data_IF_805240568494
#
_entry.id   IF_805240568494
#
_cell.length_a   1.000
_cell.length_b   1.000
_cell.length_c   1.000
_cell.angle_alpha   90.00
_cell.angle_beta   90.00
_cell.angle_gamma   90.00
#
_symmetry.space_group_name_H-M   'P 1'
#
loop_
_entity.id
_entity.type
_entity.pdbx_description
1 polymer ?
#
# COMPACT_ATOMS: atom_id res chain seq x y z
N UNK A 1 -2.66 -3.37 36.22
CA UNK A 1 -2.30 -2.18 35.94
C UNK A 1 -2.88 -1.41 34.78
N UNK A 2 -3.45 -0.12 35.41
CA UNK A 2 -4.22 0.40 34.37
C UNK A 2 -3.45 0.99 33.17
N UNK A 3 -3.85 1.08 32.17
CA UNK A 3 -3.49 1.57 31.27
C UNK A 3 -3.97 2.93 30.97
N UNK A 4 -2.30 3.91 31.15
CA UNK A 4 -2.69 4.88 31.24
C UNK A 4 -3.67 5.61 29.28
N UNK A 5 -4.33 6.22 29.87
CA UNK A 5 -4.99 7.22 28.84
C UNK A 5 -3.53 8.24 28.15
N UNK A 6 -3.58 8.29 27.43
CA UNK A 6 -3.12 9.33 26.25
C UNK A 6 -3.62 10.69 25.73
N UNK A 7 -3.37 11.33 26.78
CA UNK A 7 -4.46 13.07 26.25
C UNK A 7 -3.37 13.58 25.39
N UNK A 8 -3.85 13.35 23.81
CA UNK A 8 -3.41 14.00 22.36
C UNK A 8 -3.58 15.37 22.40
N UNK A 9 -3.10 16.37 23.66
CA UNK A 9 -2.91 17.61 22.88
C UNK A 9 -2.40 17.91 21.49
N UNK A 10 -2.50 19.18 20.70
CA UNK A 10 -1.50 19.66 19.63
C UNK A 10 -0.23 19.08 19.77
N UNK A 11 0.54 17.90 19.51
CA UNK A 11 1.97 18.07 19.12
C UNK A 11 2.37 17.96 18.16
N UNK A 12 3.11 18.87 17.54
CA UNK A 12 4.03 18.79 16.28
C UNK A 12 4.98 17.29 16.87
N UNK A 13 4.96 16.45 15.92
CA UNK A 13 5.78 15.28 16.09
C UNK A 13 6.81 15.81 15.54
N UNK A 14 7.76 15.65 15.90
CA UNK A 14 9.13 16.47 15.48
C UNK A 14 9.68 15.17 14.81
N UNK A 15 9.92 15.59 13.34
CA UNK A 15 10.55 14.81 12.73
C UNK A 15 11.62 13.89 13.09
N UNK A 16 11.79 13.42 14.46
CA UNK A 16 13.40 12.80 14.55
C UNK A 16 13.54 11.75 13.71
N UNK A 17 14.67 11.66 13.19
CA UNK A 17 15.02 10.50 12.32
C UNK A 17 15.12 9.47 13.03
N UNK A 18 14.25 8.44 12.71
CA UNK A 18 14.19 7.09 13.63
C UNK A 18 15.90 6.63 13.81
N UNK A 19 16.01 6.15 15.02
CA UNK A 19 17.08 5.35 15.48
C UNK A 19 16.56 4.12 14.82
N UNK A 20 16.88 3.67 13.54
CA UNK A 20 16.89 2.05 12.88
C UNK A 20 17.44 1.21 13.95
N UNK A 21 16.06 0.36 14.81
CA UNK A 21 16.72 -0.31 15.85
C UNK A 21 17.37 -1.77 15.22
N UNK A 22 18.53 -2.08 15.19
CA UNK A 22 18.47 -3.55 15.03
C UNK A 22 18.22 -4.41 16.04
N UNK A 23 17.13 -5.21 15.73
CA UNK A 23 16.15 -6.05 16.52
C UNK A 23 17.90 -7.00 17.09
N UNK A 24 18.12 -7.01 18.53
CA UNK A 24 19.16 -7.57 19.22
C UNK A 24 18.18 -9.12 19.50
N UNK A 25 18.44 -10.57 19.11
CA UNK A 25 17.53 -11.89 19.15
C UNK A 25 17.54 -12.19 20.59
N UNK A 26 17.97 -11.36 21.47
CA UNK A 26 17.74 -11.22 22.67
C UNK A 26 16.69 -10.18 23.11
N UNK A 27 16.73 -9.34 22.48
CA UNK A 27 15.35 -8.16 22.60
C UNK A 27 13.81 -9.00 23.06
N UNK A 28 12.97 -9.20 23.98
CA UNK A 28 12.11 -9.27 23.53
C UNK A 28 10.85 -8.15 23.19
N UNK A 29 10.32 -8.71 21.99
CA UNK A 29 9.05 -7.53 21.35
C UNK A 29 7.56 -8.58 22.01
N UNK A 30 7.07 -7.16 22.39
CA UNK A 30 5.61 -7.65 22.36
C UNK A 30 4.70 -6.54 21.64
N UNK A 31 3.61 -7.86 21.30
CA UNK A 31 2.58 -6.86 20.21
C UNK A 31 1.56 -6.93 20.63
N UNK A 32 0.67 -6.47 21.66
CA UNK A 32 -0.33 -7.13 22.19
C UNK A 32 -0.31 -8.50 22.83
N UNK A 33 -1.07 -9.38 22.31
CA UNK A 33 -0.72 -10.99 23.31
C UNK A 33 0.49 -11.62 22.86
N UNK A 34 0.98 -10.92 21.48
CA UNK A 34 2.15 -12.13 20.76
C UNK A 34 3.53 -11.58 21.13
N UNK A 35 4.12 -12.20 21.70
CA UNK A 35 5.64 -12.42 22.66
C UNK A 35 6.38 -12.63 21.66
N UNK A 36 7.09 -12.04 20.77
CA UNK A 36 8.82 -12.23 20.03
C UNK A 36 9.38 -13.34 20.95
N UNK A 37 9.97 -14.64 20.63
CA UNK A 37 11.08 -15.56 21.16
C UNK A 37 11.43 -16.10 20.36
N UNK A 38 13.14 -15.98 20.44
CA UNK A 38 14.48 -15.96 19.71
C UNK A 38 13.79 -17.83 19.04
N UNK A 39 13.92 -17.86 17.40
CA UNK A 39 13.78 -19.18 16.71
C UNK A 39 12.57 -19.73 16.91
N UNK A 40 11.46 -18.86 17.49
CA UNK A 40 10.00 -19.14 17.33
C UNK A 40 9.19 -18.29 16.35
N UNK A 41 8.20 -18.89 16.05
CA UNK A 41 7.01 -17.64 15.44
C UNK A 41 5.86 -18.22 16.32
N UNK A 42 5.15 -16.82 16.63
CA UNK A 42 4.38 -16.63 17.27
C UNK A 42 3.33 -15.86 16.94
N UNK A 43 1.69 -16.54 17.69
CA UNK A 43 1.03 -15.86 17.13
C UNK A 43 0.13 -15.19 18.35
N UNK A 44 -0.75 -13.93 18.19
CA UNK A 44 -1.75 -13.31 19.09
C UNK A 44 -2.54 -12.34 18.10
N UNK A 45 -2.94 -11.44 19.51
CA UNK A 45 -4.01 -10.37 18.77
C UNK A 45 -3.32 -9.10 19.59
N UNK A 46 -3.49 -7.82 18.65
CA UNK A 46 -3.20 -6.47 19.30
C UNK A 46 -4.63 -6.27 19.19
N UNK A 47 -4.82 -5.50 20.36
CA UNK A 47 -6.32 -4.91 20.62
C UNK A 47 -6.00 -3.49 20.53
N UNK A 48 -6.86 -2.80 20.08
CA UNK A 48 -6.94 -1.45 18.97
C UNK A 48 -7.86 -0.73 19.71
N UNK A 49 -8.99 -1.06 19.96
CA UNK A 49 -10.16 -0.27 20.26
C UNK A 49 -10.92 -1.04 21.20
N UNK A 50 -11.81 -0.60 21.82
CA UNK A 50 -13.19 -0.59 22.59
C UNK A 50 -14.64 -0.41 21.68
N UNK A 51 -15.18 -1.25 21.41
CA UNK A 51 -17.05 -0.73 21.15
C UNK A 51 -17.44 -0.60 22.19
N UNK A 52 -18.46 0.57 21.40
CA UNK A 52 -19.40 0.57 22.59
C UNK A 52 -20.40 -0.19 23.21
N UNK A 53 -20.22 -1.39 22.52
CA UNK A 53 -21.08 -2.56 23.24
C UNK A 53 -20.23 -3.24 23.92
N UNK A 54 -18.27 -2.78 24.38
CA UNK A 54 -17.78 -3.47 25.07
C UNK A 54 -16.94 -4.72 24.59
N UNK A 55 -17.00 -4.97 23.04
CA UNK A 55 -16.75 -5.79 22.83
C UNK A 55 -15.00 -5.10 22.12
N UNK A 56 -14.01 -5.73 21.59
CA UNK A 56 -12.59 -5.58 21.54
C UNK A 56 -12.57 -5.32 19.86
N UNK A 57 -12.13 -4.68 19.24
CA UNK A 57 -11.49 -4.93 17.94
C UNK A 57 -9.98 -5.25 17.95
N UNK A 58 -9.44 -6.30 17.20
CA UNK A 58 -8.33 -7.18 17.26
C UNK A 58 -7.55 -6.93 16.06
N UNK A 59 -6.65 -6.80 16.22
CA UNK A 59 -5.67 -7.31 14.95
C UNK A 59 -5.16 -8.46 15.05
N UNK A 60 -5.08 -9.18 13.97
CA UNK A 60 -3.73 -10.37 13.97
C UNK A 60 -2.85 -10.24 14.30
N UNK A 61 -1.93 -10.88 15.16
CA UNK A 61 -0.33 -10.27 14.76
C UNK A 61 0.55 -12.06 14.76
N UNK A 62 0.85 -12.08 13.58
CA UNK A 62 2.44 -12.93 13.53
C UNK A 62 3.74 -12.56 14.01
N UNK A 63 4.63 -13.10 15.01
CA UNK A 63 5.76 -12.37 14.78
C UNK A 63 7.01 -13.54 14.51
N UNK A 64 7.73 -13.74 13.81
CA UNK A 64 8.90 -14.71 13.15
C UNK A 64 9.74 -14.00 14.06
N UNK A 65 10.22 -14.84 14.78
CA UNK A 65 11.80 -13.81 15.23
C UNK A 65 12.70 -15.54 15.00
N UNK A 66 14.17 -14.45 14.11
CA UNK A 66 15.24 -15.43 13.94
C UNK A 66 15.85 -15.25 15.31
N UNK A 67 17.24 -16.73 15.10
CA UNK A 67 17.62 -16.34 16.32
C UNK A 67 19.08 -15.49 16.21
N UNK A 68 19.15 -14.92 15.29
CA UNK A 68 20.26 -13.82 14.54
C UNK A 68 19.92 -12.64 14.57
N UNK A 69 20.74 -11.51 14.96
CA UNK A 69 20.39 -9.96 15.14
C UNK A 69 20.48 -9.54 13.58
N UNK A 70 19.49 -8.97 13.15
CA UNK A 70 19.14 -8.14 12.05
C UNK A 70 18.20 -7.19 12.29
N UNK A 71 17.30 -6.51 10.99
CA UNK A 71 15.96 -5.78 10.75
C UNK A 71 15.31 -6.23 11.47
N UNK A 72 14.18 -5.60 11.83
CA UNK A 72 12.59 -5.90 11.69
C UNK A 72 11.84 -5.12 10.60
N UNK A 73 11.28 -6.43 10.01
CA UNK A 73 10.60 -6.15 8.84
C UNK A 73 9.18 -5.98 8.74
N UNK A 74 8.63 -5.35 8.93
CA UNK A 74 6.74 -5.08 8.74
C UNK A 74 6.04 -5.71 7.38
N UNK A 75 5.55 -6.40 7.35
CA UNK A 75 4.48 -7.06 6.07
C UNK A 75 2.95 -6.93 6.85
N UNK A 76 2.17 -5.93 6.07
CA UNK A 76 0.82 -5.49 6.43
C UNK A 76 -0.40 -6.10 5.01
N UNK A 77 -1.57 -6.17 5.07
CA UNK A 77 -2.18 -6.52 3.72
C UNK A 77 -3.87 -6.71 4.69
N UNK A 78 -4.58 -6.23 3.40
CA UNK A 78 -6.47 -6.72 3.86
C UNK A 78 -6.40 -5.11 5.02
N UNK A 79 -5.63 -3.88 4.66
CA UNK A 79 -6.88 -2.72 5.11
C UNK A 79 -7.60 -2.24 4.70
N UNK A 80 -8.19 -2.88 2.90
CA UNK A 80 -9.51 -3.03 2.89
C UNK A 80 -9.92 -4.18 2.68
N UNK A 81 -11.06 -4.40 3.15
CA UNK A 81 -11.38 -5.55 3.64
C UNK A 81 -12.23 -6.78 2.36
N UNK A 82 -12.08 -6.50 1.19
CA UNK A 82 -12.17 -6.98 0.57
C UNK A 82 -11.23 -7.58 -0.32
N UNK A 83 -10.07 -6.67 -0.29
CA UNK A 83 -8.75 -7.44 -1.03
C UNK A 83 -8.03 -8.56 -0.43
N UNK A 84 -8.47 -9.53 -0.55
CA UNK A 84 -8.14 -10.53 0.32
C UNK A 84 -6.76 -11.39 0.03
N UNK A 85 -6.40 -11.07 -1.40
CA UNK A 85 -4.64 -11.56 -1.62
C UNK A 85 -3.67 -11.34 -0.93
N UNK A 86 -3.84 -10.12 -0.53
CA UNK A 86 -3.13 -9.23 0.55
C UNK A 86 -2.57 -10.30 1.70
N UNK A 87 -3.86 -10.77 2.65
CA UNK A 87 -3.91 -11.71 3.54
C UNK A 87 -3.88 -13.18 3.23
N UNK A 88 -4.00 -13.30 2.30
CA UNK A 88 -3.32 -14.76 1.91
C UNK A 88 -1.37 -14.49 1.49
N UNK A 89 -1.34 -13.97 0.88
CA UNK A 89 0.27 -13.43 0.82
C UNK A 89 0.59 -13.42 2.13
N UNK A 90 0.64 -12.48 2.96
CA UNK A 90 1.02 -12.66 4.14
C UNK A 90 0.93 -14.01 4.82
N UNK A 91 -0.19 -14.95 4.79
CA UNK A 91 -0.09 -16.28 5.44
C UNK A 91 0.83 -17.41 4.80
N UNK A 92 1.14 -16.84 3.58
CA UNK A 92 2.01 -18.03 2.17
C UNK A 92 3.60 -17.42 2.44
N UNK A 93 3.73 -16.23 2.28
CA UNK A 93 5.20 -15.26 2.58
C UNK A 93 5.56 -15.59 4.16
N UNK A 94 5.25 -15.52 5.08
CA UNK A 94 5.59 -15.30 6.45
C UNK A 94 5.10 -16.67 7.09
N UNK A 95 3.79 -16.87 7.39
CA UNK A 95 3.71 -17.54 8.14
C UNK A 95 3.74 -19.25 7.75
N UNK A 96 3.80 -19.62 6.57
CA UNK A 96 3.97 -20.79 6.18
C UNK A 96 5.61 -20.92 5.57
N UNK A 97 5.90 -19.88 4.85
CA UNK A 97 7.33 -20.05 4.44
C UNK A 97 8.60 -19.75 5.45
N UNK A 98 8.31 -19.07 6.67
CA UNK A 98 8.83 -19.10 7.39
C UNK A 98 8.91 -20.23 9.31
N UNK A 99 8.06 -20.92 8.61
CA UNK A 99 7.79 -22.06 9.96
C UNK A 99 9.21 -22.81 9.76
N UNK A 100 9.94 -23.41 9.05
CA UNK A 100 10.97 -24.19 9.22
C UNK A 100 12.12 -23.85 8.80
N UNK A 101 12.36 -22.30 9.14
CA UNK A 101 13.22 -21.21 8.24
C UNK A 101 13.82 -20.14 9.81
N UNK A 102 13.66 -20.31 10.84
CA UNK A 102 13.79 -19.35 11.86
C UNK A 102 15.21 -19.65 12.68
N UNK A 103 15.76 -20.73 11.91
CA UNK A 103 17.29 -20.51 12.00
C UNK A 103 18.03 -20.16 10.99
N UNK A 104 16.90 -20.03 10.03
CA UNK A 104 18.47 -18.83 8.72
C UNK A 104 17.72 -17.58 8.51
N UNK A 105 16.93 -17.20 9.77
CA UNK A 105 15.76 -15.94 9.60
C UNK A 105 17.00 -15.20 10.19
N UNK A 106 17.49 -13.68 10.11
CA UNK A 106 18.16 -12.84 10.95
C UNK A 106 17.33 -11.60 10.78
N UNK A 107 17.07 -11.27 12.40
CA UNK A 107 16.41 -10.31 13.01
C UNK A 107 15.14 -10.73 12.94
N UNK A 108 13.62 -10.15 12.71
CA UNK A 108 12.26 -10.58 13.21
C UNK A 108 11.36 -9.80 11.47
N UNK A 109 10.19 -11.01 11.37
CA UNK A 109 9.38 -10.48 10.94
C UNK A 109 8.17 -10.17 11.48
N UNK A 110 7.46 -8.93 11.28
CA UNK A 110 5.81 -8.42 12.50
C UNK A 110 5.04 -8.51 11.28
N UNK A 111 4.24 -9.30 11.24
CA UNK A 111 3.46 -9.48 10.00
C UNK A 111 1.72 -9.35 10.24
N UNK A 112 0.79 -8.34 10.15
CA UNK A 112 -0.70 -8.66 10.32
C UNK A 112 -1.17 -8.92 8.58
N UNK A 113 -2.27 -9.80 9.21
CA UNK A 113 -2.46 -10.77 7.63
C UNK A 113 -3.78 -9.95 7.50
N UNK A 114 -4.55 -8.99 8.50
CA UNK A 114 -5.79 -8.19 8.02
C UNK A 114 -5.50 -7.05 8.94
N UNK A 115 -5.36 -5.84 8.15
CA UNK A 115 -5.66 -4.41 9.34
C UNK A 115 -7.08 -4.12 9.23
N UNK A 116 -8.43 -4.82 9.00
CA UNK A 116 -9.39 -4.43 8.90
C UNK A 116 -10.24 -5.72 8.81
N UNK A 117 -10.30 -6.50 10.06
CA UNK A 117 -11.17 -7.47 10.39
C UNK A 117 -12.30 -7.23 10.30
N UNK A 118 -12.85 -6.25 10.43
CA UNK A 118 -14.37 -5.60 10.46
C UNK A 118 -14.84 -5.53 8.58
N UNK A 119 -13.86 -5.04 8.13
CA UNK A 119 -14.14 -5.50 6.45
C UNK A 119 -14.16 -6.45 5.89
N UNK A 120 -13.23 -6.85 6.29
CA UNK A 120 -12.78 -8.61 6.18
C UNK A 120 -14.19 -9.39 6.36
N UNK A 121 -14.81 -9.44 7.74
CA UNK A 121 -16.09 -9.99 7.66
C UNK A 121 -16.99 -9.69 6.86
N UNK A 122 -17.76 -8.53 6.37
CA UNK A 122 -18.66 -7.96 5.13
C UNK A 122 -17.99 -8.14 4.08
N UNK A 123 -17.25 -8.20 3.37
CA UNK A 123 -16.10 -8.42 2.42
C UNK A 123 -16.55 -7.04 1.71
N UNK A 124 -15.88 -5.95 2.34
CA UNK A 124 -15.99 -4.76 2.13
C UNK A 124 -14.69 -3.81 2.16
N UNK A 125 -14.56 -2.73 1.26
CA UNK A 125 -13.52 -1.59 1.29
C UNK A 125 -13.22 -1.44 2.47
N UNK A 126 -14.38 -0.52 3.14
CA UNK A 126 -14.11 0.24 4.66
C UNK A 126 -15.18 -1.37 5.60
N UNK A 127 -14.56 -0.70 7.17
CA UNK A 127 -14.81 -1.04 8.54
C UNK A 127 -16.26 -0.91 8.68
N UNK A 128 -16.92 -1.45 8.80
CA UNK A 128 -18.68 -1.83 9.10
C UNK A 128 -19.44 -0.61 10.45
N UNK A 129 -17.93 -0.43 11.12
CA UNK A 129 -18.37 0.42 12.42
C UNK A 129 -17.63 1.91 11.27
N UNK A 130 -16.69 2.22 10.56
CA UNK A 130 -16.59 3.63 9.95
C UNK A 130 -17.04 3.33 8.35
N UNK A 131 -17.96 3.81 7.84
CA UNK A 131 -17.96 3.29 6.52
C UNK A 131 -18.09 4.38 5.78
N UNK A 132 -17.92 5.53 5.82
CA UNK A 132 -17.66 6.72 5.68
C UNK A 132 -15.90 7.30 5.06
N UNK A 133 -15.17 6.23 6.07
CA UNK A 133 -13.06 6.58 6.11
C UNK A 133 -12.50 5.55 5.62
N UNK A 134 -12.16 6.13 4.38
CA UNK A 134 -11.16 5.52 3.75
C UNK A 134 -10.12 4.88 5.03
N UNK A 135 -10.01 3.38 5.07
CA UNK A 135 -8.89 2.85 6.16
C UNK A 135 -7.07 3.55 6.05
N UNK A 136 -7.33 3.60 4.53
CA UNK A 136 -5.89 3.86 4.27
C UNK A 136 -5.61 5.51 3.39
N UNK A 137 -6.78 5.98 4.60
CA UNK A 137 -6.36 7.75 4.71
C UNK A 137 -6.08 8.14 6.04
N UNK A 138 -6.21 7.27 7.31
CA UNK A 138 -6.17 7.44 8.52
C UNK A 138 -5.31 7.51 9.05
N UNK A 139 -4.18 7.68 9.09
CA UNK A 139 -2.73 7.69 9.24
C UNK A 139 -1.90 9.13 9.64
N UNK A 140 -0.99 9.14 10.32
CA UNK A 140 -0.32 10.89 11.03
C UNK A 140 -0.24 11.34 9.24
N UNK A 141 -0.06 12.80 9.41
CA UNK A 141 -0.21 13.43 8.72
C UNK A 141 1.38 14.46 8.72
N UNK A 142 2.35 14.38 7.35
CA UNK A 142 4.05 14.63 7.79
C UNK A 142 3.63 16.20 6.82
N UNK A 143 2.28 15.99 6.19
CA UNK A 143 2.14 17.84 5.33
C UNK A 143 2.29 18.86 6.16
N UNK A 144 3.19 20.14 5.76
CA UNK A 144 3.89 21.17 6.51
C UNK A 144 3.05 22.01 6.64
N UNK A 145 1.93 22.00 5.75
CA UNK A 145 0.87 22.86 5.39
C UNK A 145 -0.43 22.20 5.33
N UNK A 146 -0.75 21.47 5.91
CA UNK A 146 -2.03 20.81 6.53
C UNK A 146 -2.77 21.67 7.55
N UNK A 147 -2.26 22.23 8.73
CA UNK A 147 -2.92 23.48 9.47
C UNK A 147 -3.61 24.77 8.41
N UNK A 148 -2.44 24.78 7.38
CA UNK A 148 -3.21 25.59 6.49
C UNK A 148 -4.68 25.28 5.37
N UNK A 149 -4.56 24.10 5.33
CA UNK A 149 -5.88 23.76 4.69
C UNK A 149 -7.21 23.25 5.45
N UNK A 150 -7.20 23.75 7.04
CA UNK A 150 -8.47 23.89 8.01
C UNK A 150 -8.96 25.23 7.41
N UNK A 151 -9.97 24.96 7.37
CA UNK A 151 -11.36 26.48 7.25
C UNK A 151 -11.44 26.88 9.27
N UNK A 152 -11.13 28.03 9.23
CA UNK A 152 -11.38 28.57 10.35
C UNK A 152 -12.87 27.96 10.79
N UNK A 153 -13.32 26.96 11.95
CA UNK A 153 -14.14 26.88 12.88
C UNK A 153 -14.45 25.29 12.42
N UNK A 154 -13.72 24.40 11.97
CA UNK A 154 -13.58 22.96 12.31
C UNK A 154 -12.47 22.26 12.81
N UNK A 155 -12.78 22.62 14.41
CA UNK A 155 -12.46 22.49 15.80
C UNK A 155 -12.76 21.41 16.05
N UNK A 156 -13.04 19.44 15.09
CA UNK A 156 -12.93 18.68 15.34
C UNK A 156 -12.21 17.48 15.17
N UNK A 157 -10.82 18.14 16.23
CA UNK A 157 -9.84 16.97 16.28
C UNK A 157 -10.36 15.98 17.01
N UNK A 158 -11.35 15.25 17.17
CA UNK A 158 -12.01 13.48 17.53
C UNK A 158 -11.33 13.18 16.58
N UNK A 159 -10.05 12.05 16.39
CA UNK A 159 -10.00 10.63 15.90
C UNK A 159 -11.15 10.28 15.45
N UNK A 160 -11.60 9.73 14.22
CA UNK A 160 -12.49 8.64 13.43
C UNK A 160 -12.13 7.43 14.42
N UNK A 161 -13.46 6.02 14.21
CA UNK A 161 -12.92 5.18 14.67
C UNK A 161 -11.62 4.53 14.42
N UNK A 162 -11.78 4.65 13.36
CA UNK A 162 -10.21 3.97 12.26
C UNK A 162 -9.16 4.39 12.67
N UNK A 163 -9.54 5.53 12.63
CA UNK A 163 -7.87 6.54 13.07
C UNK A 163 -7.84 6.28 14.58
N UNK A 164 -8.01 5.71 15.21
CA UNK A 164 -7.76 5.33 16.53
C UNK A 164 -7.39 3.79 16.39
N UNK A 165 -7.53 3.05 15.26
CA UNK A 165 -7.14 1.98 14.83
C UNK A 165 -5.67 2.18 14.36
N UNK A 166 -5.60 3.00 13.67
CA UNK A 166 -4.79 3.18 13.27
C UNK A 166 -3.00 3.55 13.53
N UNK A 167 -3.55 4.74 14.58
CA UNK A 167 -2.55 5.20 15.84
C UNK A 167 -1.84 4.31 16.53
N UNK A 168 -2.65 3.16 16.72
CA UNK A 168 -2.15 2.32 17.50
C UNK A 168 -1.25 1.11 17.14
N UNK A 169 -1.70 0.77 16.09
CA UNK A 169 -0.43 -0.08 15.29
C UNK A 169 0.82 0.53 14.92
N UNK A 170 0.82 2.00 14.07
CA UNK A 170 1.35 2.24 13.71
C UNK A 170 2.64 3.12 14.81
N UNK A 171 1.83 3.60 15.93
CA UNK A 171 2.94 3.64 16.46
C UNK A 171 4.04 2.55 17.17
N UNK A 172 3.17 0.83 16.73
CA UNK A 172 4.62 0.02 17.10
C UNK A 172 5.24 0.15 16.29
N UNK A 173 4.72 -0.04 14.71
CA UNK A 173 6.03 0.38 13.37
C UNK A 173 7.13 0.99 14.03
N UNK A 174 6.45 2.90 14.29
CA UNK A 174 7.38 3.54 14.63
C UNK A 174 8.68 3.06 15.91
N UNK A 175 8.35 2.14 16.84
CA UNK A 175 8.82 1.81 17.66
C UNK A 175 9.73 0.70 16.93
N UNK A 176 9.53 -0.13 16.18
CA UNK A 176 10.17 -1.38 15.84
C UNK A 176 10.47 -1.77 14.29
N UNK A 177 10.33 -0.96 13.35
CA UNK A 177 9.96 -1.27 11.64
C UNK A 177 11.24 -0.32 11.29
N UNK A 178 12.40 -1.24 10.63
CA UNK A 178 13.21 -1.30 9.84
C UNK A 178 12.89 -0.66 8.10
N UNK A 179 11.69 -2.12 7.48
CA UNK A 179 11.24 -1.74 6.60
C UNK A 179 9.65 -2.28 6.63
N UNK A 180 8.66 -1.80 5.22
CA UNK A 180 7.63 -2.08 5.79
C UNK A 180 7.24 -2.29 3.90
N UNK A 181 6.14 -3.28 4.06
CA UNK A 181 5.40 -3.57 2.77
C UNK A 181 3.89 -3.63 3.23
N UNK A 182 3.15 -2.90 2.39
CA UNK A 182 1.40 -3.08 2.89
C UNK A 182 0.92 -3.62 1.59
N UNK A 183 0.51 -4.80 1.38
CA UNK A 183 0.10 -5.90 0.25
C UNK A 183 -1.67 -5.08 0.11
N UNK A 184 -1.87 -4.88 -1.32
CA UNK A 184 -3.36 -4.25 -1.41
C UNK A 184 -3.82 -4.99 -2.93
N UNK A 185 -5.26 -4.93 -3.30
CA UNK A 185 -5.29 -5.31 -4.62
C UNK A 185 -6.08 -4.29 -5.36
N UNK A 186 -6.15 -4.33 -6.50
CA UNK A 186 -7.14 -2.94 -7.25
C UNK A 186 -8.32 -3.21 -7.35
N UNK A 187 -8.90 -3.54 -9.09
CA UNK A 187 -9.96 -3.59 -9.28
C UNK A 187 -10.29 -4.92 -9.72
N UNK A 188 -11.32 -4.70 -10.18
CA UNK A 188 -11.45 -6.63 -10.64
C UNK A 188 -10.72 -7.40 -11.70
N UNK A 189 -10.42 -6.41 -12.36
CA UNK A 189 -8.83 -7.16 -13.49
C UNK A 189 -8.28 -6.20 -13.21
N UNK A 190 -7.29 -6.53 -13.09
CA UNK A 190 -5.36 -5.65 -12.77
C UNK A 190 -4.68 -6.68 -12.84
N UNK A 191 -3.58 -6.14 -13.19
CA UNK A 191 -2.33 -7.12 -13.77
C UNK A 191 -1.52 -6.73 -11.96
N UNK A 192 -0.65 -7.54 -11.45
CA UNK A 192 -0.09 -7.17 -10.52
C UNK A 192 0.84 -5.96 -10.54
N UNK A 193 1.39 -4.99 -10.07
CA UNK A 193 2.84 -4.13 -9.83
C UNK A 193 2.78 -3.64 -8.27
N UNK A 194 4.17 -3.13 -8.18
CA UNK A 194 3.97 -2.03 -6.97
C UNK A 194 4.03 -0.53 -7.39
N UNK A 195 3.37 -0.64 -6.11
CA UNK A 195 3.28 1.27 -6.52
C UNK A 195 4.41 1.58 -5.39
N UNK A 196 5.28 2.88 -5.84
CA UNK A 196 6.15 3.97 -5.31
C UNK A 196 5.74 4.76 -4.97
N UNK A 197 5.53 5.62 -3.58
CA UNK A 197 5.38 6.61 -3.14
C UNK A 197 6.52 7.85 -3.73
N UNK A 198 5.82 9.35 -3.78
CA UNK A 198 6.69 10.10 -4.35
C UNK A 198 7.52 10.45 -2.97
N UNK A 199 8.61 10.76 -2.79
CA UNK A 199 9.28 11.35 -1.32
C UNK A 199 9.32 12.53 -1.05
N UNK A 200 8.42 13.38 -0.30
CA UNK A 200 8.47 14.54 -0.25
C UNK A 200 9.22 15.44 1.10
N UNK A 201 9.74 16.73 0.39
CA UNK A 201 10.68 17.06 1.45
C UNK A 201 10.13 18.49 1.79
N UNK A 202 10.62 19.17 2.54
CA UNK A 202 10.40 20.73 2.99
C UNK A 202 11.48 21.22 2.51
N UNK A 203 12.44 21.49 3.44
CA UNK A 203 13.59 22.36 2.69
C UNK A 203 15.13 21.38 2.43
N UNK A 204 15.72 22.10 1.90
CA UNK A 204 17.08 21.00 1.61
C UNK A 204 17.89 20.74 2.16
N UNK A 205 17.88 20.54 3.83
CA UNK A 205 18.48 20.04 4.25
C UNK A 205 17.66 18.63 4.61
N UNK A 206 16.37 18.54 4.37
CA UNK A 206 15.46 17.06 4.32
C UNK A 206 15.88 16.74 3.10
N UNK A 207 16.10 16.92 2.01
CA UNK A 207 16.11 16.73 0.39
C UNK A 207 17.54 15.78 0.37
N UNK A 208 18.11 15.90 0.83
CA UNK A 208 19.63 14.40 0.73
C UNK A 208 18.95 13.19 1.66
N UNK A 209 18.20 13.41 2.81
CA UNK A 209 17.70 12.18 3.50
C UNK A 209 17.16 11.61 2.79
N UNK A 210 15.84 12.46 1.79
CA UNK A 210 14.67 11.68 1.33
C UNK A 210 15.46 11.42 -0.16
N UNK A 211 16.42 11.71 -1.26
CA UNK A 211 16.91 11.12 -2.01
C UNK A 211 17.60 9.90 -1.62
N UNK A 212 18.42 9.97 -0.25
CA UNK A 212 18.67 8.32 0.11
C UNK A 212 17.47 7.13 0.71
N UNK A 213 16.33 7.58 1.34
CA UNK A 213 15.34 6.82 1.52
C UNK A 213 14.31 6.39 -0.54
N UNK A 214 14.49 7.37 -1.37
CA UNK A 214 13.89 6.97 -2.44
C UNK A 214 15.13 6.17 -3.10
N UNK A 215 16.19 5.98 -2.44
CA UNK A 215 17.07 4.83 -3.29
C UNK A 215 16.88 3.57 -3.05
N UNK A 216 16.73 3.84 -1.20
CA UNK A 216 16.18 2.52 -0.58
C UNK A 216 14.74 1.75 -0.97
N UNK A 217 13.74 2.75 -1.79
CA UNK A 217 12.43 2.70 -1.57
C UNK A 217 12.59 1.83 -3.08
N UNK A 218 13.18 2.26 -4.35
CA UNK A 218 13.33 1.98 -5.25
C UNK A 218 14.08 0.58 -5.20
N UNK A 219 14.96 -0.03 -4.48
CA UNK A 219 15.76 -0.88 -4.07
C UNK A 219 15.05 -1.83 -3.93
N UNK A 220 13.91 -1.76 -3.03
CA UNK A 220 12.99 -2.51 -2.48
C UNK A 220 12.01 -3.15 -3.17
N UNK A 221 11.18 -2.04 -3.82
CA UNK A 221 10.41 -2.36 -5.25
C UNK A 221 11.19 -3.14 -5.91
N UNK A 222 12.42 -2.74 -6.88
CA UNK A 222 12.51 -3.61 -7.66
C UNK A 222 12.45 -5.05 -7.10
N UNK A 223 13.28 -5.45 -6.14
CA UNK A 223 13.92 -6.71 -5.53
C UNK A 223 12.52 -7.25 -5.04
N UNK A 224 11.36 -6.54 -5.00
CA UNK A 224 9.82 -7.69 -4.78
C UNK A 224 9.59 -7.92 -6.50
N UNK A 225 10.30 -8.02 -7.52
CA UNK A 225 10.40 -8.69 -8.41
C UNK A 225 8.91 -8.38 -9.59
N UNK A 226 7.47 -7.43 -9.17
CA UNK A 226 7.12 -7.08 -10.11
C UNK A 226 7.19 -5.83 -10.44
N UNK A 227 6.43 -5.40 -11.39
CA UNK A 227 6.78 -3.82 -12.64
C UNK A 227 6.30 -2.75 -11.32
N UNK A 228 7.23 -1.83 -11.28
CA UNK A 228 7.21 -0.72 -10.57
C UNK A 228 6.66 0.44 -11.30
N UNK A 229 5.50 1.01 -10.57
CA UNK A 229 5.04 2.27 -10.93
C UNK A 229 4.99 3.38 -9.60
N UNK A 230 5.21 4.57 -10.10
CA UNK A 230 5.24 5.68 -9.30
C UNK A 230 3.67 5.97 -9.27
N UNK A 231 3.48 6.45 -7.55
CA UNK A 231 2.38 7.20 -7.14
C UNK A 231 1.65 8.57 -8.54
N UNK A 232 0.39 9.07 -8.26
CA UNK A 232 0.07 10.11 -9.07
C UNK A 232 0.65 11.21 -8.94
N UNK A 233 1.00 12.18 -10.10
CA UNK A 233 2.02 13.73 -9.69
C UNK A 233 1.51 14.00 -8.01
N UNK A 234 2.31 14.84 -7.49
CA UNK A 234 2.78 15.61 -5.86
C UNK A 234 1.53 16.17 -5.49
N UNK A 235 0.83 17.09 -6.50
CA UNK A 235 -0.34 17.57 -6.08
C UNK A 235 -1.92 16.77 -6.02
N UNK A 236 -1.47 15.58 -7.00
CA UNK A 236 -2.83 15.19 -6.99
C UNK A 236 -2.77 13.98 -5.80
N UNK A 237 -1.22 13.24 -5.74
CA UNK A 237 -1.02 12.63 -4.13
C UNK A 237 -1.69 13.60 -3.04
N UNK A 238 -1.33 14.06 -2.68
CA UNK A 238 -1.68 15.08 -1.22
C UNK A 238 -3.34 15.38 -1.69
N UNK A 239 -4.06 15.94 -2.56
CA UNK A 239 -4.84 16.07 -2.67
C UNK A 239 -6.05 14.46 -2.25
N UNK A 240 -5.34 13.51 -2.80
CA UNK A 240 -6.09 12.17 -2.51
C UNK A 240 -5.76 11.35 -1.10
N UNK A 241 -4.74 12.62 0.01
CA UNK A 241 -4.48 11.96 0.99
C UNK A 241 -3.58 10.81 1.00
N UNK A 242 -2.85 10.40 -0.50
CA UNK A 242 -2.23 9.04 0.00
C UNK A 242 -0.22 9.35 0.70
N UNK A 243 0.17 10.05 0.39
CA UNK A 243 0.88 10.36 2.63
C UNK A 243 0.35 10.37 3.92
N UNK A 244 -0.87 9.84 3.63
CA UNK A 244 -1.71 9.57 4.99
C UNK A 244 -2.09 7.47 4.80
N UNK A 245 -1.48 7.58 3.99
CA UNK A 245 -1.81 5.98 3.55
C UNK A 245 -0.50 4.98 4.53
N UNK A 246 -0.87 3.92 4.58
CA UNK A 246 0.00 3.08 5.54
C UNK A 246 1.62 3.31 4.82
N UNK A 247 1.48 3.35 3.51
CA UNK A 247 2.89 3.21 2.79
C UNK A 247 3.12 4.51 3.21
N UNK A 248 2.68 5.70 2.50
CA UNK A 248 2.76 7.06 2.26
C UNK A 248 3.31 7.61 3.87
N UNK A 249 2.23 7.56 4.92
CA UNK A 249 2.76 7.65 6.53
C UNK A 249 4.41 7.38 7.08
N UNK A 250 4.74 5.48 6.55
CA UNK A 250 5.70 5.25 6.62
C UNK A 250 7.06 5.95 5.96
N UNK A 251 6.54 6.70 4.70
CA UNK A 251 7.97 6.92 4.11
C UNK A 251 8.08 8.39 4.90
N UNK A 252 7.17 8.74 5.40
CA UNK A 252 6.95 10.39 5.26
C UNK A 252 7.07 10.84 6.92
N UNK A 253 6.67 9.87 7.76
CA UNK A 253 6.68 10.27 9.12
C UNK A 253 7.39 8.96 9.79
N UNK A 254 7.95 7.80 9.62
CA UNK A 254 8.98 6.90 10.33
C UNK A 254 9.87 7.15 9.40
N UNK A 255 10.40 7.81 8.09
CA UNK A 255 11.29 7.79 7.11
C UNK A 255 11.99 5.81 6.82
N UNK A 256 11.60 5.31 6.69
CA UNK A 256 11.35 4.20 6.70
C UNK A 256 11.21 3.34 4.81
N UNK A 257 12.00 2.66 4.44
CA UNK A 257 11.78 2.05 3.30
C UNK A 257 10.21 1.68 3.66
N UNK A 258 9.21 1.89 2.07
CA UNK A 258 8.00 0.95 2.04
C UNK A 258 7.45 1.00 0.93
N UNK A 259 6.78 0.01 0.47
CA UNK A 259 6.23 0.16 -1.07
C UNK A 259 4.86 -0.43 -0.67
N UNK A 260 4.35 -0.45 -2.24
CA UNK A 260 2.48 -1.06 -1.86
C UNK A 260 2.51 -1.85 -3.12
N UNK A 261 2.71 -3.27 -2.90
CA UNK A 261 2.13 -3.90 -4.28
C UNK A 261 0.84 -4.17 -4.17
N UNK A 262 0.43 -4.22 -5.18
CA UNK A 262 -0.56 -4.24 -5.64
C UNK A 262 -0.98 -5.45 -6.35
N UNK A 263 -1.90 -6.19 -6.11
CA UNK A 263 -1.34 -7.52 -5.99
C UNK A 263 -2.91 -8.20 -6.82
N UNK A 264 -3.47 -8.08 -8.14
CA UNK A 264 -3.83 -7.75 -9.10
C UNK A 264 -5.43 -7.79 -8.70
N UNK A 265 -6.66 -8.43 -8.41
CA UNK A 265 -7.68 -8.12 -8.72
C UNK A 265 -8.42 -7.70 -6.95
N UNK A 266 -8.92 -6.73 -6.29
CA UNK A 266 -9.89 -6.97 -5.31
C UNK A 266 -11.20 -8.07 -5.95
N UNK A 267 -11.77 -8.38 -3.98
CA UNK A 267 -12.92 -9.12 -4.09
C UNK A 267 -12.99 -11.01 -4.78
N UNK A 268 -11.88 -11.36 -5.37
CA UNK A 268 -11.10 -12.54 -5.19
C UNK A 268 -9.73 -12.22 -5.58
N UNK A 269 -9.24 -13.96 -5.65
CA UNK A 269 -8.08 -14.17 -5.39
C UNK A 269 -7.33 -14.77 -6.69
N UNK A 270 -6.60 -14.40 -7.76
CA UNK A 270 -5.83 -14.73 -8.74
C UNK A 270 -4.98 -15.57 -8.49
N UNK A 271 -4.70 -17.63 -8.64
CA UNK A 271 -3.63 -17.85 -7.97
C UNK A 271 -2.35 -17.16 -8.15
N UNK A 272 -1.98 -16.66 -9.96
CA UNK A 272 -0.67 -15.96 -9.85
C UNK A 272 -0.22 -14.88 -9.41
N UNK A 273 -1.12 -14.02 -8.95
CA UNK A 273 -0.58 -13.24 -8.52
C UNK A 273 -1.07 -13.08 -6.95
N UNK A 274 -1.30 -14.04 -6.34
CA UNK A 274 -0.82 -14.54 -4.94
C UNK A 274 0.44 -15.15 -4.69
N UNK A 275 0.71 -16.17 -5.60
CA UNK A 275 2.36 -16.59 -6.03
C UNK A 275 2.97 -15.68 -6.29
N UNK A 276 2.74 -14.56 -6.60
CA UNK A 276 3.35 -13.45 -7.18
C UNK A 276 4.05 -12.65 -5.59
N UNK A 277 3.01 -12.47 -5.06
CA UNK A 277 2.80 -11.44 -3.66
C UNK A 277 4.12 -12.37 -2.64
N UNK A 278 3.68 -13.96 -2.75
CA UNK A 278 4.58 -14.47 -1.84
C UNK A 278 6.01 -14.76 -2.31
N UNK A 279 6.22 -14.95 -3.31
CA UNK A 279 7.76 -14.96 -3.89
C UNK A 279 8.51 -13.17 -3.63
N UNK A 280 7.69 -12.03 -3.75
CA UNK A 280 8.23 -11.15 -3.55
C UNK A 280 8.42 -10.38 -2.01
N UNK A 281 7.44 -10.98 -1.24
CA UNK A 281 7.69 -11.32 0.06
C UNK A 281 9.17 -11.61 0.70
N UNK A 282 9.36 -13.32 -0.10
CA UNK A 282 10.58 -13.57 0.04
C UNK A 282 11.84 -12.96 -0.67
N UNK A 283 11.34 -12.41 -1.49
CA UNK A 283 12.63 -11.58 -2.26
C UNK A 283 13.02 -10.36 -1.63
N UNK A 284 12.16 -9.87 -1.00
CA UNK A 284 12.50 -8.31 -0.07
C UNK A 284 13.07 -8.94 1.41
N UNK A 285 12.81 -9.94 1.63
CA UNK A 285 13.56 -10.56 2.88
C UNK A 285 14.96 -11.04 2.40
N UNK A 286 15.13 -10.95 1.32
CA UNK A 286 16.44 -11.85 0.74
C UNK A 286 17.34 -10.68 0.73
N UNK A 287 16.37 -9.88 0.13
CA UNK A 287 16.94 -7.97 -0.26
C UNK A 287 17.06 -7.11 1.39
N UNK A 288 16.63 -7.35 2.20
CA UNK A 288 16.94 -7.06 3.35
C UNK A 288 18.00 -7.62 3.97
N UNK A 289 18.53 -8.96 3.57
CA UNK A 289 19.54 -9.61 3.82
C UNK A 289 19.23 -10.68 5.20
N UNK A 290 17.75 -10.80 4.98
CA UNK A 290 17.23 -11.20 6.21
C UNK A 290 17.33 -13.00 6.01
N UNK A 291 17.37 -13.27 4.65
CA UNK A 291 17.39 -15.04 4.48
C UNK A 291 18.68 -15.29 3.57
N UNK A 292 19.28 -16.11 3.32
CA UNK A 292 20.51 -16.69 2.54
C UNK A 292 20.37 -16.69 1.35
N UNK A 293 19.25 -16.86 0.90
CA UNK A 293 18.74 -17.50 -0.52
C UNK A 293 19.00 -16.36 -1.63
N UNK A 294 18.45 -16.62 -2.78
CA UNK A 294 18.49 -16.68 -4.20
C UNK A 294 17.33 -16.03 -4.22
N UNK A 295 17.14 -14.59 -4.71
CA UNK A 295 15.44 -13.85 -5.17
C UNK A 295 15.01 -15.38 -5.96
N UNK A 296 13.41 -15.06 -5.79
CA UNK A 296 12.97 -16.17 -6.80
C UNK A 296 12.51 -15.27 -8.61
N UNK A 297 12.91 -15.30 -9.39
CA UNK A 297 12.20 -14.92 -10.44
C UNK A 297 11.02 -14.42 -10.90
N UNK A 298 10.07 -13.65 -11.01
CA UNK A 298 8.58 -13.64 -11.11
C UNK A 298 8.62 -13.51 -12.63
N UNK A 299 8.66 -14.51 -13.53
CA UNK A 299 8.56 -14.31 -15.23
C UNK A 299 7.24 -14.73 -15.41
N UNK A 300 6.05 -14.98 -14.83
CA UNK A 300 4.66 -15.28 -14.96
C UNK A 300 3.77 -14.32 -14.75
N UNK A 301 4.24 -12.95 -14.47
CA UNK A 301 3.90 -11.52 -14.58
C UNK A 301 3.77 -10.67 -15.59
N UNK A 302 3.32 -10.32 -16.54
CA UNK A 302 3.79 -9.88 -17.48
C UNK A 302 4.57 -7.88 -17.27
N UNK A 303 5.53 -7.95 -17.81
CA UNK A 303 6.37 -6.79 -17.01
C UNK A 303 6.70 -5.91 -18.14
N UNK A 304 5.90 -4.90 -18.84
CA UNK A 304 6.26 -4.49 -20.02
C UNK A 304 7.61 -3.19 -19.69
N UNK A 305 8.17 -3.47 -20.69
CA UNK A 305 9.45 -2.20 -20.73
C UNK A 305 9.07 -1.54 -21.19
N UNK A 306 8.81 -0.43 -21.36
CA UNK A 306 8.55 0.81 -22.20
C UNK A 306 9.82 2.21 -22.39
N UNK A 307 11.18 1.58 -21.36
CA UNK A 307 12.13 2.15 -21.43
C UNK A 307 12.50 3.73 -21.23
N UNK A 308 11.49 4.14 -20.03
CA UNK A 308 11.34 5.03 -18.82
C UNK A 308 10.83 4.66 -17.64
N UNK A 309 10.91 5.70 -17.08
CA UNK A 309 9.85 5.69 -15.63
C UNK A 309 8.14 5.64 -16.22
N UNK A 310 7.51 5.31 -15.16
CA UNK A 310 6.31 5.14 -15.36
C UNK A 310 4.84 5.40 -14.31
N UNK A 311 4.16 6.16 -14.32
CA UNK A 311 3.12 6.20 -13.28
C UNK A 311 1.56 5.87 -13.73
N UNK A 312 1.09 6.10 -12.56
CA UNK A 312 -0.79 5.40 -12.25
C UNK A 312 -1.27 7.03 -13.26
N UNK A 313 -2.33 6.27 -14.20
CA UNK A 313 -3.02 7.56 -14.21
C UNK A 313 -4.51 6.84 -15.09
N UNK A 314 -5.41 7.07 -14.36
CA UNK A 314 -6.67 7.15 -14.69
C UNK A 314 -7.04 7.85 -16.23
N UNK A 315 -7.05 7.11 -17.32
CA UNK A 315 -6.97 7.68 -18.58
C UNK A 315 -7.57 6.22 -19.54
N UNK A 316 -7.85 6.46 -20.74
CA UNK A 316 -8.62 7.75 -21.39
C UNK A 316 -9.69 8.18 -20.36
N UNK A 317 -10.30 9.25 -20.41
CA UNK A 317 -11.88 9.99 -20.14
C UNK A 317 -12.68 10.04 -21.29
N UNK A 318 -14.21 9.74 -21.49
CA UNK A 318 -15.16 10.15 -22.45
C UNK A 318 -15.54 10.99 -22.25
N UNK A 319 -16.26 11.47 -23.25
CA UNK A 319 -16.80 12.99 -23.33
C UNK A 319 -18.46 12.73 -23.45
N UNK A 320 -18.75 11.56 -23.48
CA UNK A 320 -20.32 10.97 -23.36
C UNK A 320 -20.69 10.32 -22.29
N UNK A 321 -22.04 10.24 -22.24
CA UNK A 321 -22.31 9.50 -21.26
C UNK A 321 -22.88 8.30 -22.14
N UNK A 322 -22.90 6.67 -21.57
CA UNK A 322 -23.68 5.69 -22.47
C UNK A 322 -23.08 4.04 -22.12
N UNK A 323 -22.56 3.44 -22.77
CA UNK A 323 -22.25 2.12 -22.78
C UNK A 323 -20.79 1.86 -23.22
N UNK A 324 -19.67 0.97 -22.63
CA UNK A 324 -18.47 0.96 -22.96
C UNK A 324 -18.06 -0.39 -23.41
N UNK A 325 -17.49 -1.27 -23.94
CA UNK A 325 -17.09 -2.44 -24.27
C UNK A 325 -15.86 -2.85 -24.21
N UNK A 326 -15.15 -2.63 -23.51
CA UNK A 326 -13.57 -2.65 -23.84
C UNK A 326 -12.85 -3.98 -23.94
N UNK A 327 -11.68 -3.18 -24.96
CA UNK A 327 -10.86 -3.86 -25.96
C UNK A 327 -9.87 -4.34 -25.64
N UNK A 328 -9.29 -3.53 -24.58
CA UNK A 328 -8.20 -4.49 -23.40
C UNK A 328 -8.27 -5.06 -22.60
N UNK A 329 -6.60 -5.54 -22.07
CA UNK A 329 -6.85 -6.44 -20.84
C UNK A 329 -5.79 -5.73 -20.24
N UNK A 330 -5.62 -5.73 -19.02
CA UNK A 330 -4.75 -5.78 -17.86
C UNK A 330 -3.09 -6.01 -18.42
N UNK A 331 -1.87 -5.87 -19.00
CA UNK A 331 -0.50 -6.11 -19.27
C UNK A 331 -0.36 -5.39 -20.96
N UNK A 332 -1.82 -5.08 -21.31
CA UNK A 332 -1.79 -4.77 -23.07
C UNK A 332 -0.81 -3.45 -23.20
N UNK A 333 0.24 -3.43 -23.93
CA UNK A 333 0.42 -1.95 -24.37
C UNK A 333 -0.02 -1.46 -25.22
N UNK A 334 -0.87 -0.17 -25.00
CA UNK A 334 -0.95 0.63 -25.94
C UNK A 334 -0.25 1.60 -26.23
N UNK A 335 -0.93 2.85 -27.68
CA UNK A 335 -0.26 3.83 -28.05
C UNK A 335 -1.25 4.66 -28.70
N UNK A 336 -0.85 6.32 -28.20
CA UNK A 336 -1.68 7.17 -28.48
C UNK A 336 -2.44 7.06 -29.80
N UNK A 337 -3.69 6.84 -29.91
CA UNK A 337 -4.69 6.95 -30.97
C UNK A 337 -5.54 5.28 -30.97
N UNK A 338 -4.97 4.74 -30.36
CA UNK A 338 -5.40 3.19 -30.05
C UNK A 338 -6.81 2.85 -29.29
N UNK A 339 -7.37 2.25 -30.01
CA UNK A 339 -9.20 2.21 -29.13
C UNK A 339 -8.86 1.27 -28.28
N UNK A 340 -9.31 1.66 -26.81
CA UNK A 340 -9.53 0.94 -25.45
C UNK A 340 -10.59 0.89 -25.14
N UNK A 341 -12.35 1.20 -25.99
CA UNK A 341 -13.09 0.60 -25.81
C UNK A 341 -14.22 1.12 -26.99
N UNK A 342 -15.33 0.26 -27.39
CA UNK A 342 -16.53 0.83 -27.82
C UNK A 342 -17.38 1.45 -27.34
N UNK A 343 -18.22 2.46 -27.73
CA UNK A 343 -18.71 3.40 -27.15
C UNK A 343 -20.03 3.13 -28.15
N UNK A 344 -21.12 3.39 -27.11
CA UNK A 344 -22.67 2.65 -27.41
C UNK A 344 -23.69 3.81 -26.63
N UNK A 345 -24.99 3.55 -27.38
CA UNK A 345 -26.61 4.28 -26.63
C UNK A 345 -26.61 2.85 -26.21
N UNK A 346 -27.75 3.14 -25.47
CA UNK A 346 -28.51 1.71 -24.87
C UNK A 346 -29.34 0.95 -25.98
N UNK A 347 -29.12 1.23 -27.24
CA UNK A 347 -29.69 0.94 -28.65
C UNK A 347 -28.35 0.03 -29.20
N UNK A 348 -27.53 0.18 -28.54
CA UNK A 348 -26.69 -0.30 -29.35
C UNK A 348 -25.61 1.01 -30.05
N UNK A 349 -26.58 1.70 -30.79
CA UNK A 349 -25.79 2.69 -31.73
C UNK A 349 -24.36 3.41 -31.49
N UNK A 350 -23.39 3.30 -31.97
CA UNK A 350 -22.17 4.25 -31.87
C UNK A 350 -21.94 5.36 -31.48
N UNK A 351 -21.66 6.17 -30.45
CA UNK A 351 -21.40 7.15 -29.59
C UNK A 351 -19.99 7.77 -29.64
N UNK A 352 -20.08 9.11 -29.61
CA UNK A 352 -18.91 10.41 -30.22
C UNK A 352 -18.06 10.13 -31.31
N UNK A 353 -16.65 9.91 -31.64
CA UNK A 353 -15.93 9.77 -32.69
C UNK A 353 -15.65 8.50 -32.80
N UNK A 354 -16.60 8.29 -34.15
CA UNK A 354 -16.82 6.75 -34.72
C UNK A 354 -17.12 5.26 -34.02
N UNK A 355 -17.70 5.80 -32.33
CA UNK A 355 -17.94 4.69 -31.60
C UNK A 355 -16.80 4.11 -30.73
N UNK A 356 -15.65 4.71 -30.59
CA UNK A 356 -14.57 4.88 -29.77
C UNK A 356 -14.22 5.41 -29.10
N UNK A 357 -13.65 5.09 -28.12
CA UNK A 357 -12.83 5.64 -26.65
C UNK A 357 -11.03 5.47 -27.15
N UNK A 358 -10.38 6.15 -27.39
CA UNK A 358 -9.05 6.16 -27.58
C UNK A 358 -8.29 6.60 -26.64
N UNK A 359 -6.93 6.15 -26.97
CA UNK A 359 -6.16 6.54 -25.52
C UNK A 359 -5.61 7.56 -26.37
N UNK A 360 -4.99 9.01 -25.18
CA UNK A 360 -3.96 9.77 -25.79
C UNK A 360 -2.61 9.79 -25.80
N UNK A 361 -2.03 8.66 -24.75
CA UNK A 361 -1.29 8.37 -24.36
C UNK A 361 -0.20 6.90 -24.68
N UNK A 362 0.77 7.12 -24.99
CA UNK A 362 1.71 5.72 -25.13
C UNK A 362 1.44 4.69 -23.57
N UNK A 363 1.30 3.51 -23.44
CA UNK A 363 1.77 2.86 -22.07
C UNK A 363 1.31 1.90 -21.86
N UNK A 364 0.69 1.60 -20.99
CA UNK A 364 0.19 -0.20 -20.63
C UNK A 364 -0.88 -0.52 -19.66
N UNK A 365 -1.75 -1.20 -19.62
CA UNK A 365 -3.05 -1.23 -19.12
C UNK A 365 -3.05 -1.88 -17.75
N UNK A 366 -2.70 -0.99 -16.39
CA UNK A 366 -2.82 -1.67 -15.10
C UNK A 366 -4.08 -2.13 -15.41
N UNK A 367 -5.48 -1.24 -14.89
CA UNK A 367 -6.80 -2.26 -14.62
C UNK A 367 -7.63 -2.18 -15.26
N UNK A 368 -9.15 -2.71 -15.18
CA UNK A 368 -10.20 -2.27 -15.94
C UNK A 368 -11.14 -1.95 -14.65
N UNK A 369 -11.73 -0.55 -14.61
CA UNK A 369 -12.91 -0.23 -13.56
C UNK A 369 -13.82 -1.18 -14.05
N UNK A 370 -14.79 -1.23 -12.56
CA UNK A 370 -15.86 -2.34 -12.99
C UNK A 370 -16.87 -1.31 -13.89
N UNK A 371 -17.82 -2.13 -13.97
CA UNK A 371 -19.36 -1.66 -14.89
C UNK A 371 -18.78 -1.42 -16.43
N UNK A 372 -19.85 -1.28 -16.95
CA UNK A 372 -20.23 -1.06 -18.40
C UNK A 372 -20.73 0.48 -18.50
N UNK A 373 -21.61 0.81 -17.75
CA UNK A 373 -21.61 2.22 -17.85
C UNK A 373 -20.66 3.26 -18.06
N UNK A 374 -21.03 4.26 -18.67
CA UNK A 374 -20.04 5.49 -18.75
C UNK A 374 -20.71 7.00 -18.77
N UNK A 375 -20.01 7.66 -18.50
CA UNK A 375 -19.80 9.25 -18.08
C UNK A 375 -18.99 9.83 -18.16
N UNK A 376 -19.09 11.10 -18.55
CA UNK A 376 -17.91 12.54 -19.23
C UNK A 376 -17.07 12.45 -17.77
N UNK A 377 -15.79 12.53 -18.42
CA UNK A 377 -14.51 12.45 -17.92
C UNK A 377 -14.32 11.32 -16.12
N UNK A 378 -15.04 10.62 -16.45
CA UNK A 378 -14.99 9.26 -15.70
C UNK A 378 -13.94 8.18 -16.33
N UNK A 379 -12.66 7.83 -15.93
CA UNK A 379 -12.15 6.79 -16.66
C UNK A 379 -12.85 5.41 -16.66
N UNK A 380 -12.37 4.58 -17.46
CA UNK A 380 -12.63 3.46 -17.38
C UNK A 380 -11.63 2.47 -17.33
N UNK A 381 -10.36 2.54 -17.54
CA UNK A 381 -9.04 2.38 -17.24
C UNK A 381 -8.36 3.16 -16.78
N UNK A 382 -6.87 2.13 -16.13
CA UNK A 382 -5.74 2.90 -15.52
C UNK A 382 -4.47 2.54 -16.17
N UNK A 383 -4.21 3.58 -16.85
CA UNK A 383 -2.59 3.25 -17.73
C UNK A 383 -1.54 3.62 -17.02
N UNK A 384 -0.37 2.74 -17.18
CA UNK A 384 1.43 3.24 -16.78
C UNK A 384 1.41 4.39 -17.47
N UNK A 385 1.29 5.10 -17.85
CA UNK A 385 2.17 6.38 -18.81
C UNK A 385 3.58 6.68 -18.62
N UNK A 386 4.39 7.77 -19.04
CA UNK A 386 5.24 8.25 -18.68
C UNK A 386 5.49 8.94 -17.77
N UNK A 387 6.25 8.75 -16.73
CA UNK A 387 6.37 9.91 -16.02
C UNK A 387 8.01 10.31 -16.18
N UNK A 388 7.91 11.56 -15.74
CA UNK A 388 9.00 12.60 -16.04
C UNK A 388 9.05 13.13 -14.98
N UNK A 389 8.74 13.27 -13.98
CA UNK A 389 8.56 14.10 -12.75
C UNK A 389 9.86 13.15 -11.49
N UNK A 390 10.29 13.80 -10.88
CA UNK A 390 11.62 13.29 -10.51
C UNK A 390 10.30 12.63 -8.84
N UNK A 391 11.64 11.45 -8.49
CA UNK A 391 10.35 10.54 -7.06
C UNK A 391 10.94 11.63 -6.06
N UNK A 392 11.86 12.25 -5.64
CA UNK A 392 12.08 13.60 -4.57
C UNK A 392 11.76 14.80 -5.34
N UNK A 393 10.72 15.55 -4.77
CA UNK A 393 10.08 16.52 -4.57
C UNK A 393 9.63 17.19 -3.62
N UNK A 394 9.73 18.84 -3.20
CA UNK A 394 9.16 19.37 -2.34
C UNK A 394 7.37 18.80 -2.16
N UNK A 395 7.14 19.73 -1.26
CA UNK A 395 5.88 19.56 -1.01
C UNK A 395 5.33 20.47 -2.09
N UNK A 396 4.05 20.14 -2.15
CA UNK A 396 3.25 21.25 -2.72
C UNK A 396 2.42 22.21 -2.23
N UNK A 397 2.82 23.95 -2.58
CA UNK A 397 2.16 24.27 -1.75
C UNK A 397 0.55 25.00 -2.29
#
# INVERSE_FOLDING_TARGET
MSAGVIQQGKRKIALVPPIRPTTHANTTMNIGTCIAKPGKMTFGFLEVMTHFDGTPERLPVVIAAGRHDGPCFWVTGNIHGDEYVGLLAVQGGVTRALADRLDDLRGTVVALPTLNPAGLRIGRREPYYDPATDPNRTFPDANPYADAELAEGEDDDTPTPYETVSNVYFELMRQTANYHIDLHAMSIQSTPFTLRDHLLYKGEDERARMEKLAAEVDALARAFGIPVINEFPSRKYIRNRLHRSTGGAAVHVLGIPSITPELGMGGDVEPRALRAGIAGIHNALVWAKMLPDDPIAIDWIPQPDLGYPVRREPHPRPKVTGIAAKLVQPGDVVRAGDPVAELRDIWGRPLGDGGYLRTEKDGWVLNLRPGVGIYPNRPIIDLAVRDDDPLVLPWPK
#
